data_IF_739808447109
#
_entry.id   IF_739808447109
#
_cell.length_a   1.000
_cell.length_b   1.000
_cell.length_c   1.000
_cell.angle_alpha   90.00
_cell.angle_beta   90.00
_cell.angle_gamma   90.00
#
_symmetry.space_group_name_H-M   'P 1'
#
loop_
_entity.id
_entity.type
_entity.pdbx_description
1 polymer ?
#
# COMPACT_ATOMS: atom_id res chain seq x y z
N UNK A 1 13.10 -1.66 -11.40
CA UNK A 1 14.43 -0.93 -10.98
C UNK A 1 15.11 -1.34 -9.80
N UNK A 2 16.29 -1.63 -10.24
CA UNK A 2 17.28 -2.31 -9.47
C UNK A 2 17.57 -1.47 -7.93
N UNK A 3 17.08 -1.83 -6.85
CA UNK A 3 17.33 -0.93 -5.19
C UNK A 3 18.70 -0.93 -5.26
N UNK A 4 19.37 0.22 -5.02
CA UNK A 4 20.70 0.40 -4.73
C UNK A 4 20.77 0.42 -3.09
N UNK A 5 21.67 -0.80 -2.97
CA UNK A 5 21.61 -1.12 -1.31
C UNK A 5 23.10 -0.35 -0.62
N UNK A 6 23.80 1.12 -1.17
CA UNK A 6 25.30 1.78 -1.39
C UNK A 6 25.14 2.31 -0.13
N UNK A 7 26.34 2.54 0.40
CA UNK A 7 26.49 2.94 2.32
C UNK A 7 25.81 2.40 3.37
N UNK A 8 25.54 1.41 3.19
CA UNK A 8 24.36 0.35 4.18
C UNK A 8 25.50 -0.53 4.98
N UNK A 9 26.24 -0.37 6.13
CA UNK A 9 27.19 -1.29 6.78
C UNK A 9 27.14 -2.83 6.66
N UNK A 10 25.36 -3.29 6.14
CA UNK A 10 24.83 -4.58 6.60
C UNK A 10 24.54 -5.50 5.54
N UNK A 11 24.42 -6.49 5.04
CA UNK A 11 24.48 -7.47 4.09
C UNK A 11 22.60 -7.30 3.56
N UNK A 12 22.98 -7.05 2.32
CA UNK A 12 21.02 -6.98 1.94
C UNK A 12 19.96 -7.98 2.34
N UNK A 13 20.16 -9.21 2.50
CA UNK A 13 19.33 -10.15 2.96
C UNK A 13 18.94 -10.10 4.37
N UNK A 14 20.41 -9.32 5.30
CA UNK A 14 19.92 -8.94 7.12
C UNK A 14 19.28 -7.53 6.50
N UNK A 15 19.12 -6.33 5.56
CA UNK A 15 18.35 -5.24 5.89
C UNK A 15 16.37 -5.56 5.45
N UNK A 16 17.04 -6.65 4.38
CA UNK A 16 15.50 -6.94 3.88
C UNK A 16 14.67 -7.93 4.65
N UNK A 17 15.39 -8.77 5.37
CA UNK A 17 15.12 -9.73 6.67
C UNK A 17 13.80 -8.63 7.71
N UNK A 18 14.63 -7.40 7.97
CA UNK A 18 14.47 -6.71 9.25
C UNK A 18 13.46 -5.87 8.91
N UNK A 19 13.71 -5.57 7.13
CA UNK A 19 12.00 -4.78 6.41
C UNK A 19 11.06 -5.49 6.62
N UNK A 20 10.87 -6.60 6.01
CA UNK A 20 10.15 -7.42 5.61
C UNK A 20 9.27 -7.77 6.91
N UNK A 21 10.16 -8.68 7.76
CA UNK A 21 9.36 -8.80 9.61
C UNK A 21 8.48 -7.67 10.08
N UNK A 22 9.15 -6.24 9.59
CA UNK A 22 8.67 -5.13 10.19
C UNK A 22 7.18 -4.42 9.73
N UNK A 23 7.23 -5.09 8.44
CA UNK A 23 6.08 -4.78 7.54
C UNK A 23 4.89 -5.49 7.58
N UNK A 24 4.91 -7.48 8.00
CA UNK A 24 4.20 -7.77 7.85
C UNK A 24 3.85 -8.65 9.38
N UNK A 25 4.58 -7.84 10.62
CA UNK A 25 4.36 -8.40 11.69
C UNK A 25 3.98 -7.47 12.91
N UNK A 26 3.02 -7.21 13.53
CA UNK A 26 2.62 -6.10 14.18
C UNK A 26 3.97 -5.85 15.61
N UNK A 27 4.80 -5.59 15.07
CA UNK A 27 5.90 -5.41 16.44
C UNK A 27 6.19 -4.71 16.47
N UNK A 28 6.69 -3.93 17.29
CA UNK A 28 7.95 -2.43 17.45
C UNK A 28 9.27 -2.87 16.89
N UNK A 29 9.88 -1.35 16.50
CA UNK A 29 11.13 -1.23 16.42
C UNK A 29 12.34 -1.88 17.25
N UNK A 30 11.57 -1.78 18.50
CA UNK A 30 12.58 -2.24 20.06
C UNK A 30 12.40 -4.12 19.84
N UNK A 31 11.57 -4.30 20.07
CA UNK A 31 11.10 -6.11 20.19
C UNK A 31 12.25 -6.40 18.19
N UNK A 32 12.10 -5.71 17.17
CA UNK A 32 12.65 -5.87 15.80
C UNK A 32 14.69 -6.39 16.39
N UNK A 33 14.37 -5.31 17.14
CA UNK A 33 16.43 -4.76 17.01
C UNK A 33 16.20 -6.03 18.40
N UNK A 34 15.83 -6.67 19.65
CA UNK A 34 15.79 -7.63 20.11
C UNK A 34 15.63 -8.83 19.41
N UNK A 35 14.94 -9.03 18.50
CA UNK A 35 14.43 -10.27 17.40
C UNK A 35 15.79 -10.83 16.42
N UNK A 36 16.39 -9.34 16.03
CA UNK A 36 17.44 -9.43 15.07
C UNK A 36 18.98 -9.82 16.29
N UNK A 37 19.27 -9.24 17.57
CA UNK A 37 20.23 -9.55 18.33
C UNK A 37 19.83 -10.87 18.94
N UNK A 38 18.80 -11.66 18.57
CA UNK A 38 19.12 -13.11 18.85
C UNK A 38 19.42 -13.87 18.02
N UNK A 39 20.01 -13.04 16.67
CA UNK A 39 20.35 -14.01 15.87
C UNK A 39 21.60 -13.84 15.33
N UNK A 40 22.41 -12.74 16.50
CA UNK A 40 23.38 -12.27 16.35
C UNK A 40 23.87 -10.92 15.14
N UNK A 41 22.94 -10.43 15.32
CA UNK A 41 22.79 -9.14 14.23
C UNK A 41 22.81 -7.84 15.80
N UNK A 42 23.53 -7.48 16.16
CA UNK A 42 23.38 -6.14 16.80
C UNK A 42 23.54 -4.43 15.93
N UNK A 43 22.25 -4.34 15.83
CA UNK A 43 21.52 -3.56 15.02
C UNK A 43 20.57 -2.28 16.06
N UNK A 44 20.50 -0.78 16.13
CA UNK A 44 20.15 -0.20 16.90
C UNK A 44 18.46 -0.04 15.81
N UNK A 45 17.72 0.07 17.14
CA UNK A 45 16.13 0.50 16.47
C UNK A 45 15.95 1.68 15.09
N UNK A 46 17.03 2.86 15.66
CA UNK A 46 16.62 3.37 14.58
C UNK A 46 17.53 3.31 13.55
N UNK A 47 18.15 2.58 13.09
CA UNK A 47 18.86 1.94 11.94
C UNK A 47 17.73 1.09 10.90
N UNK A 48 17.01 0.56 12.04
CA UNK A 48 16.04 -0.26 11.85
C UNK A 48 14.81 0.55 10.93
N UNK A 49 14.16 1.79 11.47
CA UNK A 49 13.54 2.55 11.23
C UNK A 49 14.00 3.35 9.75
N UNK A 50 15.33 3.81 9.51
CA UNK A 50 15.96 4.18 8.38
C UNK A 50 15.71 3.01 7.17
N UNK A 51 16.16 1.75 7.57
CA UNK A 51 15.72 1.05 6.35
C UNK A 51 14.32 0.74 5.94
N UNK A 52 13.42 0.61 6.73
CA UNK A 52 12.07 0.82 6.31
C UNK A 52 11.64 1.70 5.81
N UNK A 53 11.86 3.02 6.16
CA UNK A 53 11.41 4.00 5.47
C UNK A 53 11.95 4.48 4.25
N UNK A 54 13.32 3.82 3.84
CA UNK A 54 14.33 4.10 2.79
C UNK A 54 13.60 3.16 1.81
N UNK A 55 13.99 1.74 1.89
CA UNK A 55 13.65 0.27 1.25
C UNK A 55 12.08 0.09 1.05
N UNK A 56 11.32 0.86 1.74
CA UNK A 56 9.73 0.12 1.28
C UNK A 56 8.87 0.96 0.06
N UNK A 57 9.17 2.12 0.02
CA UNK A 57 8.55 2.92 -1.21
C UNK A 57 9.39 2.15 -2.38
N UNK A 58 10.37 2.34 -2.42
CA UNK A 58 11.16 1.49 -3.90
C UNK A 58 10.53 0.26 -4.17
N UNK A 59 10.79 -0.79 -2.99
CA UNK A 59 10.16 -2.06 -3.30
C UNK A 59 8.68 -2.15 -3.77
N UNK A 60 7.55 -0.89 -3.13
CA UNK A 60 6.18 -1.05 -3.48
C UNK A 60 6.00 -0.72 -5.04
N UNK A 61 7.39 0.40 -5.47
CA UNK A 61 7.14 0.76 -6.76
C UNK A 61 7.39 -0.18 -7.89
N UNK A 62 8.21 -1.37 -7.19
CA UNK A 62 8.82 -2.53 -8.12
C UNK A 62 7.30 -3.53 -7.99
N UNK A 63 6.94 -3.69 -6.94
CA UNK A 63 5.74 -4.62 -7.02
C UNK A 63 4.18 -4.11 -7.44
N UNK A 64 4.44 -2.67 -7.22
CA UNK A 64 3.14 -1.89 -8.62
C UNK A 64 3.06 -1.99 -9.90
N UNK A 65 4.93 -2.29 -10.38
CA UNK A 65 5.16 -2.96 -11.76
C UNK A 65 4.85 -4.19 -12.08
N UNK A 66 5.00 -4.96 -11.01
CA UNK A 66 5.32 -6.49 -10.85
C UNK A 66 4.13 -7.25 -10.63
N UNK A 67 2.95 -6.64 -9.90
CA UNK A 67 2.06 -7.52 -9.39
C UNK A 67 0.88 -8.23 -10.92
N UNK A 68 0.33 -9.13 -10.65
CA UNK A 68 -0.48 -9.67 -11.73
C UNK A 68 -1.38 -8.39 -11.71
N UNK A 69 -2.05 -8.58 -13.22
CA UNK A 69 -3.56 -7.81 -13.72
C UNK A 69 -4.65 -8.08 -12.75
N UNK A 70 -5.20 -7.18 -12.30
CA UNK A 70 -6.67 -7.22 -11.28
C UNK A 70 -7.65 -7.24 -12.03
N UNK A 71 -8.65 -7.33 -11.54
CA UNK A 71 -9.77 -7.19 -12.24
C UNK A 71 -10.47 -5.87 -12.80
N UNK A 72 -11.18 -5.46 -13.16
CA UNK A 72 -11.85 -4.38 -14.00
C UNK A 72 -12.84 -3.42 -13.15
N UNK A 73 -13.15 -4.33 -11.66
CA UNK A 73 -13.96 -3.99 -11.36
C UNK A 73 -13.58 -3.69 -9.77
N UNK A 74 -13.68 -2.69 -9.05
CA UNK A 74 -12.98 -1.97 -8.20
C UNK A 74 -13.93 -1.50 -6.66
N UNK A 75 -13.29 -1.63 -6.05
CA UNK A 75 -13.77 -1.20 -4.94
C UNK A 75 -12.79 0.05 -3.94
N UNK A 76 -13.13 1.19 -3.80
CA UNK A 76 -12.54 2.25 -3.27
C UNK A 76 -13.11 2.54 -2.22
N UNK A 77 -12.55 2.72 -0.63
CA UNK A 77 -13.03 3.69 0.49
C UNK A 77 -11.57 4.14 0.89
N UNK A 78 -11.74 5.45 1.80
CA UNK A 78 -10.70 4.98 2.75
C UNK A 78 -10.30 5.00 4.64
N UNK A 79 -9.30 4.84 4.80
CA UNK A 79 -9.06 4.27 5.44
C UNK A 79 -8.04 5.47 6.79
N UNK A 80 -8.86 5.86 8.12
CA UNK A 80 -8.34 6.34 8.71
C UNK A 80 -6.76 5.83 9.73
N UNK A 81 -5.25 7.11 9.12
CA UNK A 81 -4.17 6.47 9.92
C UNK A 81 -4.06 7.63 10.43
N UNK A 82 -3.32 7.44 11.89
CA UNK A 82 -2.89 8.86 12.53
C UNK A 82 -1.10 9.05 12.48
N UNK A 83 -1.30 10.33 12.17
CA UNK A 83 0.29 11.32 11.83
C UNK A 83 0.23 11.93 12.47
N UNK A 84 1.33 11.93 13.83
CA UNK A 84 1.51 13.59 14.31
C UNK A 84 0.65 13.80 15.12
N UNK A 85 -0.09 13.31 15.77
CA UNK A 85 -1.60 13.44 16.20
C UNK A 85 -2.18 13.79 15.67
N UNK A 86 -2.61 13.50 14.07
CA UNK A 86 -3.63 13.94 13.90
C UNK A 86 -4.25 12.98 12.83
N UNK A 87 -5.48 13.04 12.45
CA UNK A 87 -6.32 11.81 11.61
C UNK A 87 -5.56 12.17 10.13
N UNK A 88 -5.30 11.19 9.30
CA UNK A 88 -5.23 11.15 7.56
C UNK A 88 -5.65 10.02 7.09
N UNK A 89 -5.26 9.93 6.03
CA UNK A 89 -6.26 9.54 4.79
C UNK A 89 -5.95 8.38 3.91
N UNK A 90 -6.07 6.85 4.54
CA UNK A 90 -5.09 6.09 3.62
C UNK A 90 -6.63 5.83 2.49
N UNK A 91 -6.13 6.51 0.90
CA UNK A 91 -7.35 5.74 0.22
C UNK A 91 -6.63 4.40 -0.63
N UNK A 92 -7.61 3.73 -0.41
CA UNK A 92 -7.19 2.36 -1.01
C UNK A 92 -7.94 2.12 -2.18
N UNK A 93 -7.79 1.07 -3.23
CA UNK A 93 -8.75 0.74 -4.08
C UNK A 93 -8.15 -1.15 -4.13
N UNK A 94 -9.43 -2.00 -4.00
CA UNK A 94 -9.31 -3.72 -4.36
C UNK A 94 -10.16 -3.98 -5.12
N UNK A 95 -9.65 -4.82 -6.26
CA UNK A 95 -10.63 -5.27 -7.43
C UNK A 95 -11.85 -6.32 -6.33
N UNK A 96 -12.68 -7.11 -7.39
CA UNK A 96 -13.70 -7.85 -6.70
C UNK A 96 -12.85 -8.65 -6.10
N UNK A 97 -11.87 -9.42 -6.66
CA UNK A 97 -11.24 -10.73 -5.81
C UNK A 97 -10.60 -10.48 -5.03
N UNK A 98 -10.20 -9.47 -4.18
CA UNK A 98 -9.86 -8.99 -3.25
C UNK A 98 -8.14 -7.88 -3.38
N UNK A 99 -7.73 -8.47 -4.57
CA UNK A 99 -6.69 -8.12 -5.10
C UNK A 99 -6.42 -6.87 -5.16
N UNK A 100 -4.61 -5.71 -4.25
CA UNK A 100 -5.18 -4.80 -4.39
C UNK A 100 -4.41 -3.92 -5.62
N UNK A 101 -5.14 -3.04 -5.95
CA UNK A 101 -4.98 -1.93 -6.97
C UNK A 101 -3.66 -0.84 -6.85
N UNK A 102 -4.11 -0.24 -5.39
CA UNK A 102 -3.52 0.80 -5.57
C UNK A 102 -3.81 1.47 -3.74
N UNK A 103 -3.12 2.35 -3.76
CA UNK A 103 -3.13 3.45 -2.23
C UNK A 103 -2.04 4.49 -2.72
N UNK A 104 -2.90 5.55 -1.08
CA UNK A 104 -1.96 6.87 -1.15
C UNK A 104 -2.57 6.97 0.24
N UNK A 105 -1.05 7.69 0.71
CA UNK A 105 -1.59 8.44 1.88
C UNK A 105 -1.73 9.93 1.56
N UNK A 106 -2.81 10.10 2.03
CA UNK A 106 -3.23 11.93 2.24
C UNK A 106 -3.76 12.56 3.39
N UNK A 107 -3.14 13.93 3.61
CA UNK A 107 -3.62 14.24 4.85
C UNK A 107 -4.84 14.89 4.50
N UNK A 108 -5.16 14.96 3.80
CA UNK A 108 -6.87 15.61 3.54
C UNK A 108 -7.66 14.45 3.04
N UNK A 109 -9.13 14.43 3.16
CA UNK A 109 -9.94 13.86 2.26
C UNK A 109 -10.98 15.01 1.30
N UNK A 110 -10.36 15.10 0.72
CA UNK A 110 -10.72 16.29 -0.21
C UNK A 110 -10.93 15.78 -1.55
N UNK A 111 -11.69 16.72 -3.00
CA UNK A 111 -11.67 16.10 -4.12
C UNK A 111 -10.18 16.25 -4.99
N UNK A 112 -9.58 17.30 -4.16
CA UNK A 112 -8.10 17.06 -5.29
C UNK A 112 -7.83 15.58 -4.77
N UNK A 113 -7.22 15.19 -3.17
CA UNK A 113 -6.67 13.93 -2.78
C UNK A 113 -7.90 12.67 -3.61
N UNK A 114 -9.04 12.62 -3.68
CA UNK A 114 -9.54 11.83 -4.61
C UNK A 114 -9.19 12.02 -5.95
N UNK A 115 -9.19 12.72 -6.72
CA UNK A 115 -8.81 12.81 -8.01
C UNK A 115 -7.25 12.31 -8.41
N UNK A 116 -6.23 13.16 -7.37
CA UNK A 116 -5.18 12.21 -7.60
C UNK A 116 -4.93 10.67 -7.18
N UNK A 117 -5.86 10.03 -6.59
CA UNK A 117 -5.45 8.71 -6.48
C UNK A 117 -6.38 8.36 -7.89
N UNK A 118 -7.58 8.14 -7.80
CA UNK A 118 -7.79 7.84 -9.44
C UNK A 118 -6.97 8.07 -10.29
N UNK A 119 -6.70 9.25 -10.51
CA UNK A 119 -5.21 9.59 -11.85
C UNK A 119 -4.07 8.30 -11.48
N UNK A 120 -3.78 8.16 -10.00
CA UNK A 120 -2.46 7.65 -10.00
C UNK A 120 -3.30 5.66 -10.12
N UNK A 121 -4.20 5.33 -9.59
CA UNK A 121 -4.87 4.39 -10.13
C UNK A 121 -5.13 3.69 -11.53
N UNK A 122 -5.72 4.74 -12.29
CA UNK A 122 -6.08 4.36 -13.71
C UNK A 122 -4.51 4.04 -14.41
N UNK A 123 -4.40 5.39 -14.14
CA UNK A 123 -2.45 5.08 -15.04
C UNK A 123 -1.44 3.81 -14.92
N UNK A 124 -1.46 3.33 -13.10
CA UNK A 124 -1.23 1.85 -13.03
C UNK A 124 -1.75 0.57 -13.77
N UNK A 125 -3.21 0.48 -13.89
CA UNK A 125 -4.13 -0.24 -13.71
C UNK A 125 -4.93 -0.52 -14.90
N UNK A 126 -5.35 0.80 -15.91
CA UNK A 126 -6.08 0.60 -16.53
C UNK A 126 -7.41 1.35 -16.13
N UNK A 127 -8.48 1.87 -17.03
CA UNK A 127 -9.66 2.39 -16.73
C UNK A 127 -10.57 1.29 -16.48
N UNK A 128 -11.43 1.02 -15.37
CA UNK A 128 -12.23 -0.02 -14.80
C UNK A 128 -13.33 0.72 -15.52
N UNK A 129 -14.57 -0.70 -15.45
CA UNK A 129 -15.51 -0.77 -15.92
C UNK A 129 -16.28 -0.08 -15.08
N UNK A 130 -16.14 -0.67 -13.51
CA UNK A 130 -17.04 -0.03 -12.47
C UNK A 130 -16.14 0.12 -11.30
N UNK A 131 -16.48 1.00 -10.62
CA UNK A 131 -16.12 1.27 -9.13
C UNK A 131 -17.13 1.72 -8.34
N UNK A 132 -16.91 0.97 -6.96
CA UNK A 132 -18.29 0.36 -5.97
C UNK A 132 -17.52 1.61 -4.89
N UNK A 133 -17.89 2.85 -4.24
CA UNK A 133 -17.37 3.62 -3.55
C UNK A 133 -18.68 3.89 -2.16
N UNK A 134 -18.04 4.15 -1.27
CA UNK A 134 -18.94 4.65 0.27
C UNK A 134 -19.93 5.56 -0.51
N UNK A 135 -20.31 6.27 0.41
CA UNK A 135 -21.62 7.35 0.64
C UNK A 135 -20.55 8.51 0.44
N UNK A 136 -19.37 8.50 0.34
CA UNK A 136 -18.51 9.69 0.21
C UNK A 136 -18.52 10.87 -0.86
N UNK A 137 -18.81 12.39 -0.48
CA UNK A 137 -18.98 12.92 -1.89
C UNK A 137 -17.70 13.05 -2.70
N UNK A 138 -16.60 13.25 -2.11
CA UNK A 138 -15.07 13.59 -2.30
C UNK A 138 -14.71 12.52 -3.81
N UNK A 139 -15.33 11.04 -3.50
CA UNK A 139 -14.98 9.81 -4.50
C UNK A 139 -16.03 10.12 -5.07
N UNK A 140 -17.14 10.09 -5.38
CA UNK A 140 -18.65 10.24 -6.38
C UNK A 140 -17.36 11.54 -7.09
N UNK A 141 -17.37 12.89 -6.58
CA UNK A 141 -17.29 14.07 -7.32
C UNK A 141 -15.59 13.42 -8.40
N UNK A 142 -14.49 12.96 -7.41
CA UNK A 142 -13.73 12.26 -8.34
C UNK A 142 -13.96 11.78 -9.53
N UNK A 143 -14.90 10.70 -9.53
CA UNK A 143 -15.10 9.74 -10.28
C UNK A 143 -15.68 10.32 -11.26
N UNK A 144 -16.70 11.24 -11.17
CA UNK A 144 -17.53 11.88 -12.22
C UNK A 144 -16.39 12.72 -12.86
N UNK A 145 -15.72 13.37 -12.34
CA UNK A 145 -14.85 14.07 -12.59
C UNK A 145 -13.87 13.41 -13.90
N UNK A 146 -13.38 12.07 -13.65
CA UNK A 146 -12.90 11.07 -14.15
C UNK A 146 -13.46 10.85 -15.45
N UNK A 147 -15.22 10.38 -15.25
CA UNK A 147 -15.81 10.37 -16.86
C UNK A 147 -16.20 11.36 -17.66
N UNK A 148 -15.78 12.60 -16.94
CA UNK A 148 -15.95 13.93 -17.80
C UNK A 148 -14.75 13.76 -18.59
N UNK A 149 -13.41 13.56 -17.82
CA UNK A 149 -11.83 13.39 -19.12
C UNK A 149 -12.04 12.27 -20.07
N UNK A 150 -12.75 11.06 -19.76
CA UNK A 150 -13.02 10.02 -20.42
C UNK A 150 -13.77 10.53 -21.61
N UNK A 151 -15.14 10.93 -21.45
CA UNK A 151 -16.11 11.50 -22.06
C UNK A 151 -15.32 12.56 -23.42
N UNK A 152 -14.48 13.70 -23.07
CA UNK A 152 -13.74 14.72 -23.61
C UNK A 152 -12.95 14.13 -24.63
N UNK A 153 -11.82 13.30 -23.86
CA UNK A 153 -10.90 12.75 -24.28
C UNK A 153 -11.02 11.64 -25.88
N UNK A 154 -12.48 10.98 -25.49
CA UNK A 154 -12.78 9.71 -26.06
C UNK A 154 -11.54 8.38 -25.82
N UNK A 155 -10.97 8.28 -24.56
CA UNK A 155 -10.41 7.83 -24.25
C UNK A 155 -11.09 6.70 -23.54
N UNK A 156 -11.34 5.41 -23.72
CA UNK A 156 -11.77 3.90 -23.13
C UNK A 156 -13.31 4.41 -22.73
N UNK A 157 -13.89 3.81 -22.09
CA UNK A 157 -15.34 3.50 -21.70
C UNK A 157 -16.07 4.79 -20.33
N UNK A 158 -16.70 5.10 -20.12
CA UNK A 158 -17.32 5.77 -19.09
C UNK A 158 -17.50 4.34 -17.75
N UNK A 159 -16.99 5.27 -16.69
CA UNK A 159 -16.62 3.87 -15.57
C UNK A 159 -17.90 4.19 -14.73
N UNK A 160 -18.96 2.79 -14.32
CA UNK A 160 -20.21 2.91 -13.85
C UNK A 160 -19.83 2.81 -11.99
N UNK A 161 -20.50 4.06 -11.81
CA UNK A 161 -20.15 4.25 -10.18
C UNK A 161 -21.31 3.40 -9.53
N UNK A 162 -21.13 3.07 -8.59
CA UNK A 162 -22.21 2.44 -7.49
C UNK A 162 -22.05 2.31 -5.90
N UNK A 163 -22.73 3.21 -5.33
CA UNK A 163 -22.92 2.98 -4.18
C UNK A 163 -23.85 2.15 -3.06
N UNK A 164 -23.04 0.88 -2.95
CA UNK A 164 -23.70 -0.37 -2.83
C UNK A 164 -22.77 -0.85 -1.24
N UNK A 165 -23.09 -0.80 0.09
CA UNK A 165 -22.80 -1.12 1.12
C UNK A 165 -22.01 -2.52 1.14
N UNK A 166 -22.98 -3.52 0.89
CA UNK A 166 -22.53 -4.98 0.48
C UNK A 166 -21.20 -5.24 -0.15
N UNK A 167 -20.95 -4.41 -1.00
CA UNK A 167 -19.66 -4.63 -1.82
C UNK A 167 -18.47 -4.02 -1.53
N UNK A 168 -18.34 -3.25 -0.36
CA UNK A 168 -17.36 -2.76 0.32
C UNK A 168 -16.83 -3.59 1.33
N UNK A 169 -17.35 -4.41 2.11
CA UNK A 169 -17.06 -5.56 3.04
C UNK A 169 -16.04 -6.57 2.58
N UNK A 170 -15.93 -6.56 1.11
CA UNK A 170 -14.04 -6.99 0.84
C UNK A 170 -13.27 -6.06 1.38
N UNK A 171 -13.58 -4.58 0.80
CA UNK A 171 -12.28 -3.46 1.38
C UNK A 171 -11.87 -3.51 2.59
N UNK A 172 -13.45 -3.63 3.41
CA UNK A 172 -13.69 -3.12 4.95
C UNK A 172 -12.77 -4.48 5.53
N UNK A 173 -12.61 -5.71 5.34
CA UNK A 173 -12.17 -6.84 6.03
C UNK A 173 -10.33 -6.38 5.38
N UNK A 174 -10.07 -5.84 4.10
CA UNK A 174 -9.04 -5.42 3.78
C UNK A 174 -8.61 -4.36 4.75
N UNK A 175 -8.82 -3.55 5.02
CA UNK A 175 -8.53 -2.29 6.09
C UNK A 175 -8.66 -3.01 7.75
N UNK A 176 -8.50 -4.21 7.81
CA UNK A 176 -8.57 -4.75 8.99
C UNK A 176 -7.09 -5.07 9.00
N UNK A 177 -6.54 -5.47 7.81
CA UNK A 177 -5.08 -5.80 7.90
C UNK A 177 -3.98 -4.57 8.11
N UNK A 178 -3.96 -4.17 7.18
CA UNK A 178 -3.41 -2.47 7.99
C UNK A 178 -3.91 -1.99 9.40
N UNK A 179 -4.67 -1.97 10.07
CA UNK A 179 -5.18 -1.75 11.34
C UNK A 179 -4.40 -2.32 12.18
N UNK A 180 -4.38 -3.58 12.07
CA UNK A 180 -3.99 -4.95 12.71
C UNK A 180 -2.40 -5.21 13.07
N UNK A 181 -1.25 -4.05 11.80
CA UNK A 181 -0.22 -3.82 12.09
C UNK A 181 0.09 -2.22 12.22
N UNK A 182 -0.82 -1.39 12.02
CA UNK A 182 -0.84 0.19 12.44
C UNK A 182 -1.15 0.59 13.89
N UNK A 183 -2.17 -0.51 14.60
CA UNK A 183 -2.82 -0.06 15.93
C UNK A 183 -1.51 0.11 16.92
N UNK A 184 -0.88 -1.26 17.14
CA UNK A 184 0.17 -1.04 18.12
C UNK A 184 1.53 -0.09 17.64
N UNK A 185 1.67 0.88 16.63
CA UNK A 185 2.40 1.34 16.35
C UNK A 185 1.64 2.78 17.00
N UNK A 186 0.85 2.84 17.46
CA UNK A 186 0.25 4.07 18.49
C UNK A 186 0.41 5.01 17.56
N UNK A 187 0.45 5.42 16.14
CA UNK A 187 0.49 6.35 15.31
C UNK A 187 2.03 7.13 14.70
N UNK A 188 2.17 7.04 13.61
CA UNK A 188 3.57 7.74 13.02
C UNK A 188 4.16 9.10 13.33
N UNK A 189 5.15 9.45 13.34
CA UNK A 189 5.91 10.34 13.89
C UNK A 189 5.49 11.54 13.04
N UNK A 190 5.97 11.29 11.66
CA UNK A 190 6.26 12.03 10.10
C UNK A 190 5.26 10.86 9.39
N UNK A 191 4.80 12.32 8.26
CA UNK A 191 4.31 11.85 6.85
C UNK A 191 4.76 10.87 6.20
N UNK A 192 6.55 11.36 6.23
CA UNK A 192 7.12 10.49 5.01
C UNK A 192 7.15 8.96 5.71
N UNK A 193 7.16 9.58 7.02
CA UNK A 193 8.28 7.76 7.58
C UNK A 193 6.64 6.86 7.68
N UNK A 194 5.35 7.44 7.79
CA UNK A 194 4.32 6.87 7.35
C UNK A 194 3.87 6.51 6.31
N UNK A 195 3.89 7.08 5.26
CA UNK A 195 3.89 6.66 3.61
C UNK A 195 4.78 5.71 3.35
N UNK A 196 5.94 5.85 3.83
CA UNK A 196 7.15 4.34 3.68
C UNK A 196 7.18 3.21 4.18
N UNK A 197 6.44 3.50 5.11
CA UNK A 197 6.32 2.56 6.09
C UNK A 197 5.01 1.26 5.50
N UNK A 198 4.07 2.19 5.37
CA UNK A 198 2.65 1.49 4.94
C UNK A 198 2.73 1.00 3.54
N UNK A 199 3.29 1.73 2.76
CA UNK A 199 4.18 1.33 1.30
C UNK A 199 4.34 0.00 1.03
N UNK A 200 5.59 -0.63 2.24
CA UNK A 200 5.94 -1.58 2.88
C UNK A 200 4.58 -2.95 3.38
N UNK A 201 4.15 -2.36 3.96
CA UNK A 201 2.78 -3.26 4.38
C UNK A 201 1.86 -3.78 3.85
N UNK A 202 1.64 -2.25 2.92
CA UNK A 202 0.76 -2.96 1.18
C UNK A 202 1.29 -3.79 0.35
N UNK A 203 2.73 -3.75 0.19
CA UNK A 203 3.48 -4.94 -0.06
C UNK A 203 3.61 -6.74 -0.08
N UNK A 204 3.89 -6.50 1.96
CA UNK A 204 3.52 -7.91 2.69
C UNK A 204 2.26 -8.20 2.46
N UNK A 205 1.23 -7.56 2.32
CA UNK A 205 -0.13 -8.12 2.46
C UNK A 205 -0.43 -8.77 0.30
N UNK A 206 0.25 -7.47 -0.25
CA UNK A 206 -0.34 -7.86 -1.73
C UNK A 206 0.58 -9.71 -2.07
N UNK A 207 1.63 -9.69 -1.39
CA UNK A 207 2.64 -11.19 -1.17
C UNK A 207 1.59 -12.11 -0.37
N UNK A 208 0.74 -11.88 0.50
CA UNK A 208 -0.39 -12.67 1.03
C UNK A 208 -0.98 -12.96 0.45
N UNK A 209 -1.94 -12.23 -0.80
CA UNK A 209 -3.00 -12.22 -1.57
C UNK A 209 -2.56 -13.03 -2.57
N UNK A 210 -0.78 -13.73 -2.71
CA UNK A 210 -0.36 -14.29 -4.07
C UNK A 210 -1.23 -13.44 -5.04
N UNK A 211 -0.71 -12.10 -4.90
CA UNK A 211 -0.64 -11.42 -6.10
C UNK A 211 0.52 -11.38 -6.80
N UNK A 212 1.63 -11.75 -6.67
CA UNK A 212 2.42 -11.86 -7.66
C UNK A 212 3.06 -13.44 -8.32
N UNK A 213 3.36 -13.87 -9.34
CA UNK A 213 3.26 -15.03 -10.01
C UNK A 213 3.77 -16.29 -9.31
N UNK A 214 3.40 -17.05 -8.99
CA UNK A 214 3.31 -18.53 -7.90
C UNK A 214 4.33 -18.99 -8.06
N UNK A 215 5.79 -18.79 -8.28
CA UNK A 215 7.35 -19.63 -8.46
C UNK A 215 7.41 -20.50 -6.99
N UNK A 216 6.67 -20.93 -6.19
CA UNK A 216 6.97 -22.10 -5.22
C UNK A 216 7.69 -21.35 -4.08
N UNK A 217 8.19 -19.93 -4.57
CA UNK A 217 8.88 -19.20 -3.22
C UNK A 217 8.26 -19.11 -2.21
N UNK A 218 9.26 -18.93 -0.82
CA UNK A 218 8.74 -18.07 0.13
C UNK A 218 8.18 -16.68 0.29
N UNK A 219 7.38 -15.90 0.81
CA UNK A 219 6.93 -14.95 0.90
C UNK A 219 8.48 -14.01 1.40
N UNK A 220 9.12 -14.20 1.83
CA UNK A 220 10.22 -13.32 2.23
C UNK A 220 11.34 -13.17 0.70
N UNK A 221 11.61 -14.76 0.09
CA UNK A 221 11.91 -14.72 -1.48
C UNK A 221 11.22 -13.98 -2.49
N UNK A 222 9.97 -13.68 -2.48
CA UNK A 222 9.09 -12.98 -3.16
C UNK A 222 9.31 -11.31 -3.03
N UNK A 223 9.52 -11.17 -1.68
CA UNK A 223 9.80 -9.60 -1.28
C UNK A 223 11.00 -9.33 -1.85
N UNK A 224 12.02 -10.05 -0.98
CA UNK A 224 13.18 -10.21 -1.57
C UNK A 224 14.00 -9.71 -3.35
N UNK A 225 12.63 -10.82 -3.78
CA UNK A 225 13.14 -10.44 -5.55
C UNK A 225 12.24 -9.01 -5.47
N UNK A 226 11.45 -8.65 -5.25
CA UNK A 226 11.00 -7.08 -5.54
C UNK A 226 12.33 -6.23 -5.28
N UNK A 227 12.77 -6.55 -4.25
CA UNK A 227 13.86 -5.68 -3.83
C UNK A 227 15.11 -5.62 -4.61
N UNK A 228 15.23 -6.85 -5.77
CA UNK A 228 16.38 -6.95 -7.12
C UNK A 228 16.28 -6.26 -8.17
#
# INVERSE_FOLDING_TARGET
>A
MAIEFKGVHYPKAVILHAVFFYVRYAVSYRDLEEIMAERGVVVDHATLNRWVVNFSPSIAANAQARKRRTANSWRMDETYIRVRGKWTYLYRAVDRDGQTLDFMLSERRDLAAARRFFKQAIAANGVPDRVVIDKSGANLAGLMAVNVILKFTGTGHLVTIRQVKYLNNILEQDHRFIKRITGPMMGFKAFHSAAGTIAGIEVAHMIRKDQFAANGITAFQQFAALAA
#
